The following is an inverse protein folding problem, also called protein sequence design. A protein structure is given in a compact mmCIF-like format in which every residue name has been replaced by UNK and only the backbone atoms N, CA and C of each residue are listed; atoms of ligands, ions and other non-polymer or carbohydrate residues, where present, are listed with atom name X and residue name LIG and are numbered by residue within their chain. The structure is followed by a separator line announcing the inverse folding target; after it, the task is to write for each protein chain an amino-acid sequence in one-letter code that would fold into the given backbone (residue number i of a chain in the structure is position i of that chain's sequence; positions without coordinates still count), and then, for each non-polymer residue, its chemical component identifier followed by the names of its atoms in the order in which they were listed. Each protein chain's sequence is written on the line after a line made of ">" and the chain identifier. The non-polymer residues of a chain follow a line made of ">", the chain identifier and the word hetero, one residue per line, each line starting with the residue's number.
data_IF_476657906654
#
_entry.id   IF_476657906654
#
_cell.length_a   1.000
_cell.length_b   1.000
_cell.length_c   1.000
_cell.angle_alpha   90.00
_cell.angle_beta   90.00
_cell.angle_gamma   90.00
#
_symmetry.space_group_name_H-M   'P 1'
#
loop_
_entity.id
_entity.type
_entity.pdbx_description
1 polymer ?
#
# COMPACT_ATOMS: atom_id res chain seq x y z
N UNK A 1 25.12 5.62 13.66
CA UNK A 1 24.46 4.05 14.08
C UNK A 1 23.03 4.52 13.65
N UNK A 2 22.82 4.43 12.64
CA UNK A 2 21.13 4.54 12.02
C UNK A 2 20.58 3.20 12.37
N UNK A 3 19.34 3.87 12.82
CA UNK A 3 18.27 2.58 13.53
C UNK A 3 17.83 2.30 12.07
N UNK A 4 17.90 1.35 11.79
CA UNK A 4 17.16 0.58 10.64
C UNK A 4 15.62 0.31 10.64
N UNK A 5 14.85 1.34 10.13
CA UNK A 5 13.43 1.70 10.28
C UNK A 5 12.64 0.59 9.26
N UNK A 6 13.13 -0.61 9.18
CA UNK A 6 12.07 -1.58 8.57
C UNK A 6 11.74 -2.64 9.74
N UNK A 7 10.30 -2.10 9.74
CA UNK A 7 9.67 -2.71 10.51
C UNK A 7 8.67 -3.50 9.73
N UNK A 8 9.34 -5.07 9.76
CA UNK A 8 8.02 -5.96 8.89
C UNK A 8 7.45 -6.78 10.07
N UNK A 9 5.93 -5.86 9.94
CA UNK A 9 4.79 -6.89 10.35
C UNK A 9 4.59 -8.48 9.85
N UNK A 10 5.27 -9.36 9.94
CA UNK A 10 4.63 -11.04 9.69
C UNK A 10 3.50 -10.44 10.26
N UNK A 11 2.03 -10.69 9.68
CA UNK A 11 1.00 -11.55 9.70
C UNK A 11 1.27 -12.93 9.74
N UNK A 12 0.71 -13.73 10.83
CA UNK A 12 0.83 -15.10 11.34
C UNK A 12 0.44 -15.58 9.73
N UNK A 13 1.53 -17.01 9.84
CA UNK A 13 1.35 -17.95 8.75
C UNK A 13 0.08 -18.39 8.53
N UNK A 14 -0.68 -18.36 9.15
CA UNK A 14 -2.34 -19.35 8.98
C UNK A 14 -3.47 -18.03 8.28
N UNK A 15 -3.14 -16.97 8.19
CA UNK A 15 -3.68 -16.11 7.94
C UNK A 15 -3.84 -15.46 6.12
N UNK A 16 -5.13 -14.91 5.91
CA UNK A 16 -4.97 -14.64 4.47
C UNK A 16 -4.17 -13.39 3.98
N UNK A 17 -3.09 -13.63 3.42
CA UNK A 17 -2.41 -12.31 2.85
C UNK A 17 -1.36 -11.94 3.88
N UNK A 18 -0.35 -11.91 3.16
CA UNK A 18 0.50 -11.09 4.09
C UNK A 18 1.00 -9.91 3.80
N UNK A 19 1.75 -8.75 4.42
CA UNK A 19 2.00 -7.44 4.63
C UNK A 19 3.33 -7.12 5.01
N UNK A 20 3.99 -6.89 3.87
CA UNK A 20 5.45 -6.24 4.09
C UNK A 20 5.30 -4.78 4.20
N UNK A 21 5.93 -3.87 5.20
CA UNK A 21 6.00 -2.72 5.17
C UNK A 21 6.99 -2.18 5.78
N UNK A 22 7.42 -1.12 5.04
CA UNK A 22 8.34 -0.23 6.00
C UNK A 22 8.42 1.44 5.33
N UNK A 23 9.25 2.21 6.48
CA UNK A 23 9.25 3.73 5.61
C UNK A 23 10.51 3.54 4.85
N UNK A 24 10.37 4.40 3.61
CA UNK A 24 11.22 4.09 2.45
C UNK A 24 12.15 5.32 2.95
N UNK A 25 11.16 6.49 3.50
CA UNK A 25 11.75 7.63 3.77
C UNK A 25 11.00 8.52 5.20
N UNK A 26 11.82 9.23 5.41
CA UNK A 26 10.25 9.76 6.52
C UNK A 26 9.27 10.25 6.53
N UNK A 27 9.25 10.39 4.86
CA UNK A 27 8.04 11.35 4.71
C UNK A 27 6.93 10.10 3.77
N UNK A 28 7.42 8.72 3.46
CA UNK A 28 7.12 7.64 2.32
C UNK A 28 6.95 6.83 3.01
N UNK A 29 5.85 6.06 2.95
CA UNK A 29 5.26 4.52 3.68
C UNK A 29 5.32 3.94 2.28
N UNK A 30 5.55 2.60 2.57
CA UNK A 30 5.58 1.68 2.00
C UNK A 30 4.61 0.29 2.38
N UNK A 31 3.86 -0.22 1.65
CA UNK A 31 3.23 -1.59 1.86
C UNK A 31 2.85 -2.00 0.97
N UNK A 32 3.70 -3.70 0.74
CA UNK A 32 3.58 -4.49 -0.10
C UNK A 32 2.53 -5.63 0.27
N UNK A 33 1.30 -5.69 -0.49
CA UNK A 33 0.02 -7.30 -0.14
C UNK A 33 1.01 -8.44 -0.89
N UNK A 34 1.23 -9.17 -0.45
CA UNK A 34 1.99 -10.50 -0.45
C UNK A 34 0.70 -11.95 -0.41
N UNK A 35 0.45 -12.49 -1.83
CA UNK A 35 -0.46 -13.83 -1.96
C UNK A 35 -1.66 -13.02 -1.87
N UNK A 36 -3.24 -14.21 -1.59
CA UNK A 36 -4.42 -13.86 -1.32
C UNK A 36 -4.80 -12.89 -0.40
N UNK A 37 -5.38 -12.11 -0.37
CA UNK A 37 -5.95 -11.12 0.85
C UNK A 37 -7.38 -10.59 0.42
N UNK A 38 -8.25 -10.86 1.32
CA UNK A 38 -9.49 -11.24 1.53
C UNK A 38 -10.08 -9.93 2.16
N UNK A 39 -10.99 -9.35 1.83
CA UNK A 39 -11.56 -8.31 2.87
C UNK A 39 -11.24 -8.51 4.10
N UNK A 40 -12.13 -9.63 4.83
CA UNK A 40 -11.59 -9.34 6.17
C UNK A 40 -10.09 -9.20 6.67
N UNK A 41 -9.30 -9.93 5.95
CA UNK A 41 -7.99 -9.17 6.59
C UNK A 41 -7.19 -7.94 5.81
N UNK A 42 -8.10 -7.17 4.71
CA UNK A 42 -7.85 -5.57 4.58
C UNK A 42 -8.45 -5.26 5.46
N UNK A 43 -9.36 -5.50 5.94
CA UNK A 43 -10.39 -4.63 7.25
C UNK A 43 -9.39 -4.83 8.75
N UNK A 44 -8.81 -6.24 8.87
CA UNK A 44 -8.38 -6.16 9.73
C UNK A 44 -6.88 -5.70 9.95
N UNK A 45 -6.21 -4.77 8.75
CA UNK A 45 -5.11 -4.26 8.51
C UNK A 45 -5.00 -2.68 8.00
N UNK A 46 -6.69 -2.60 7.64
CA UNK A 46 -7.08 -0.89 7.82
C UNK A 46 -6.98 -0.43 9.48
N UNK A 47 -6.95 -0.91 10.32
CA UNK A 47 -6.87 0.02 11.45
C UNK A 47 -5.27 -0.21 11.49
N UNK A 48 -4.11 -0.84 11.35
CA UNK A 48 -2.75 -0.93 11.64
C UNK A 48 -2.78 0.30 10.41
N UNK A 49 -3.09 0.33 9.32
CA UNK A 49 -2.56 1.47 8.15
C UNK A 49 -3.01 2.64 8.82
N UNK A 50 -3.86 3.11 9.26
CA UNK A 50 -4.53 3.83 9.66
C UNK A 50 -3.39 4.44 10.86
N UNK A 51 -3.62 3.93 12.08
CA UNK A 51 -2.73 4.20 13.35
C UNK A 51 -1.42 4.47 13.16
N UNK A 52 -0.99 3.71 11.48
CA UNK A 52 0.47 3.85 11.77
C UNK A 52 0.77 5.17 10.72
N UNK A 53 -0.08 6.09 9.29
CA UNK A 53 -0.83 7.18 8.96
C UNK A 53 -0.59 8.16 10.13
N UNK A 54 -1.49 7.79 10.63
CA UNK A 54 -1.52 8.69 11.97
C UNK A 54 -0.76 9.56 12.89
N UNK A 55 -0.06 8.54 13.61
CA UNK A 55 1.18 7.92 13.68
C UNK A 55 2.71 9.02 13.19
N UNK A 56 2.28 9.52 12.10
CA UNK A 56 3.75 9.84 11.72
C UNK A 56 3.00 10.86 10.66
N UNK A 57 4.25 11.61 10.14
CA UNK A 57 4.32 13.19 8.93
C UNK A 57 4.54 12.21 7.89
N UNK A 58 3.21 11.37 7.11
CA UNK A 58 3.58 11.05 5.56
C UNK A 58 3.14 12.07 4.38
N UNK A 59 3.69 11.99 3.19
CA UNK A 59 3.28 12.74 2.52
C UNK A 59 3.00 11.70 1.27
N UNK A 60 3.40 10.47 1.28
CA UNK A 60 3.29 9.33 0.24
C UNK A 60 2.41 8.05 1.01
N UNK A 61 1.89 7.75 0.20
CA UNK A 61 1.99 6.14 0.93
C UNK A 61 1.77 5.35 -0.55
N UNK A 62 2.78 4.22 -0.68
CA UNK A 62 2.71 3.31 -1.94
C UNK A 62 2.20 1.91 -1.20
N UNK A 63 1.10 1.49 -1.85
CA UNK A 63 0.94 0.23 -2.14
C UNK A 63 1.28 -0.46 -3.05
N UNK A 64 1.97 -1.74 -3.08
CA UNK A 64 2.62 -2.89 -3.99
C UNK A 64 1.78 -4.35 -3.57
N UNK A 65 1.29 -3.79 -5.16
CA UNK A 65 0.11 -5.11 -5.72
C UNK A 65 0.75 -5.60 -6.96
N UNK A 66 2.26 -6.09 -6.72
CA UNK A 66 2.82 -6.52 -7.94
C UNK A 66 2.89 -8.22 -7.69
N UNK A 67 2.85 -8.68 -6.12
CA UNK A 67 2.62 -10.25 -5.83
C UNK A 67 1.28 -10.40 -5.29
N UNK A 68 0.89 -9.70 -5.14
CA UNK A 68 -1.01 -9.59 -4.65
C UNK A 68 -1.58 -10.52 -5.33
N UNK A 69 -2.93 -10.88 -4.63
CA UNK A 69 -3.66 -11.84 -5.57
C UNK A 69 -4.74 -10.99 -4.22
N UNK A 70 -5.62 -9.91 -4.41
CA UNK A 70 -6.80 -9.10 -3.88
C UNK A 70 -7.99 -10.06 -4.12
N UNK A 71 -8.89 -10.58 -3.30
CA UNK A 71 -10.19 -11.14 -3.42
C UNK A 71 -11.29 -10.14 -3.24
N UNK A 72 -11.20 -8.95 -3.14
CA UNK A 72 -11.95 -7.74 -2.79
C UNK A 72 -12.97 -7.84 -4.01
N UNK A 73 -14.09 -7.75 -3.63
CA UNK A 73 -15.69 -7.27 -4.95
C UNK A 73 -15.53 -5.38 -4.39
N UNK A 74 -16.28 -5.19 -5.95
CA UNK A 74 -16.46 -3.63 -5.61
C UNK A 74 -16.80 -2.85 -4.16
N UNK A 75 -18.21 -3.19 -3.82
CA UNK A 75 -18.39 -2.95 -2.54
C UNK A 75 -17.26 -3.20 -1.20
N UNK A 76 -16.95 -4.53 -0.88
CA UNK A 76 -15.48 -4.36 -0.50
C UNK A 76 -14.65 -3.22 -0.20
N UNK A 77 -14.10 -3.16 -1.55
CA UNK A 77 -13.08 -1.74 -1.95
C UNK A 77 -13.53 -0.35 -1.18
N UNK A 78 -15.12 -0.28 -1.89
CA UNK A 78 -15.51 1.18 -1.44
C UNK A 78 -15.81 1.16 0.47
N UNK A 79 -15.82 0.02 0.91
CA UNK A 79 -16.01 0.06 2.46
C UNK A 79 -14.38 0.15 3.07
N UNK A 80 -13.21 -0.21 2.47
CA UNK A 80 -12.28 -0.36 2.95
C UNK A 80 -11.86 1.09 2.56
N UNK A 81 -11.89 1.94 1.69
CA UNK A 81 -11.68 3.00 1.54
C UNK A 81 -12.12 4.32 2.08
N UNK A 82 -13.92 3.69 2.47
CA UNK A 82 -14.32 5.17 3.74
C UNK A 82 -13.76 5.13 4.80
N UNK A 83 -13.40 3.64 5.05
CA UNK A 83 -12.49 3.46 6.44
C UNK A 83 -10.90 4.07 6.78
N UNK A 84 -10.38 4.34 5.73
CA UNK A 84 -9.22 4.21 5.43
C UNK A 84 -9.15 6.51 5.12
N UNK A 85 -10.10 6.55 4.31
CA UNK A 85 -10.82 8.09 3.99
C UNK A 85 -10.08 9.16 4.64
N UNK A 86 -10.23 9.37 5.96
CA UNK A 86 -9.31 10.35 6.98
C UNK A 86 -8.16 10.65 6.87
N UNK A 87 -7.32 9.35 6.83
CA UNK A 87 -6.32 8.99 7.07
C UNK A 87 -5.17 9.30 5.45
N UNK A 88 -5.46 8.74 4.78
CA UNK A 88 -5.50 8.99 3.07
C UNK A 88 -5.53 10.06 2.33
N UNK A 89 -6.65 10.99 2.87
CA UNK A 89 -6.78 12.25 1.97
C UNK A 89 -6.53 13.44 2.52
N UNK A 90 -5.32 13.32 3.61
CA UNK A 90 -4.08 14.17 3.87
C UNK A 90 -3.26 14.13 2.85
N UNK A 91 -2.84 12.93 2.42
CA UNK A 91 -1.34 12.73 1.55
C UNK A 91 -1.38 13.50 0.42
N UNK A 92 -0.07 13.79 0.06
CA UNK A 92 0.15 14.35 -1.08
C UNK A 92 -0.02 12.88 -2.61
N UNK A 93 -0.10 11.96 -2.01
CA UNK A 93 -0.17 10.45 -3.19
C UNK A 93 -0.52 9.72 -2.54
N UNK A 94 -1.24 8.99 -3.02
CA UNK A 94 -1.70 7.68 -2.78
C UNK A 94 -1.48 6.36 -4.47
N UNK A 95 -0.18 5.30 -3.89
CA UNK A 95 0.08 5.30 -5.39
C UNK A 95 0.08 3.76 -5.02
N UNK A 96 -0.79 2.77 -6.10
CA UNK A 96 -0.60 1.18 -5.91
C UNK A 96 0.11 1.20 -7.00
N UNK A 97 1.08 0.12 -6.82
CA UNK A 97 1.76 -0.09 -7.77
C UNK A 97 1.62 -1.86 -8.09
N UNK A 98 1.67 -1.58 -9.98
CA UNK A 98 1.01 -3.46 -10.48
C UNK A 98 1.94 -3.89 -10.85
N UNK A 99 1.64 -4.72 -11.22
CA UNK A 99 2.06 -6.15 -12.29
C UNK A 99 1.16 -6.35 -13.35
N UNK A 100 1.66 -6.53 -14.20
CA UNK A 100 0.66 -7.59 -15.18
C UNK A 100 -0.52 -7.91 -14.87
N UNK A 101 -0.44 -8.95 -13.85
CA UNK A 101 -1.99 -9.62 -12.88
C UNK A 101 -2.36 -8.81 -12.47
N UNK A 102 -2.06 -7.56 -11.58
CA UNK A 102 -2.64 -6.52 -10.48
C UNK A 102 -3.26 -5.48 -11.25
N UNK A 103 -3.26 -5.28 -12.61
CA UNK A 103 -2.90 -3.74 -13.34
C UNK A 103 -4.83 -3.32 -12.97
N UNK A 104 -5.78 -4.39 -13.40
CA UNK A 104 -7.08 -4.03 -13.03
C UNK A 104 -7.51 -3.63 -11.77
N UNK A 105 -6.63 -4.89 -10.55
CA UNK A 105 -7.28 -4.11 -9.26
C UNK A 105 -6.31 -2.73 -8.92
N UNK A 106 -5.77 -2.41 -9.28
CA UNK A 106 -4.60 -1.36 -8.72
C UNK A 106 -5.26 -0.41 -9.49
N UNK A 107 -6.01 -0.33 -10.77
CA UNK A 107 -6.59 0.53 -11.62
C UNK A 107 -8.05 0.73 -10.61
N UNK A 108 -8.76 -0.40 -10.25
CA UNK A 108 -9.57 -0.14 -9.17
C UNK A 108 -10.04 0.61 -8.04
N UNK A 109 -9.02 -0.04 -7.60
CA UNK A 109 -8.71 0.36 -6.34
C UNK A 109 -8.10 1.90 -6.13
N UNK A 110 -7.23 2.51 -7.01
CA UNK A 110 -7.03 3.81 -7.25
C UNK A 110 -8.04 4.86 -7.38
N UNK A 111 -8.85 3.70 -8.36
CA UNK A 111 -10.24 4.96 -8.84
C UNK A 111 -11.50 4.92 -7.61
N UNK A 112 -11.66 4.30 -6.94
CA UNK A 112 -12.38 3.96 -5.41
C UNK A 112 -11.81 5.37 -4.72
N UNK A 113 -10.46 5.27 -4.46
CA UNK A 113 -9.95 6.34 -3.58
C UNK A 113 -10.26 7.83 -4.20
N UNK A 114 -9.82 8.10 -5.51
CA UNK A 114 -10.33 8.86 -6.15
C UNK A 114 -11.42 9.59 -6.14
N UNK A 115 -12.56 8.93 -5.82
CA UNK A 115 -13.63 8.95 -5.82
C UNK A 115 -13.97 10.09 -4.28
N UNK A 116 -13.01 9.43 -3.40
CA UNK A 116 -13.25 10.08 -1.99
C UNK A 116 -12.19 11.49 -1.88
N UNK A 117 -11.82 11.84 -3.21
CA UNK A 117 -11.01 13.35 -3.23
C UNK A 117 -9.16 12.88 -2.94
N UNK A 118 -9.49 11.76 -2.85
CA UNK A 118 -7.38 10.91 -2.79
C UNK A 118 -6.71 11.19 -4.03
N UNK A 119 -5.64 11.95 -3.86
CA UNK A 119 -4.77 12.03 -4.92
C UNK A 119 -3.87 10.70 -4.77
N UNK A 120 -4.74 9.77 -5.79
CA UNK A 120 -4.07 8.33 -6.13
C UNK A 120 -4.14 7.91 -7.66
N UNK A 121 -3.38 7.50 -7.65
CA UNK A 121 -2.87 6.88 -8.94
C UNK A 121 -2.00 5.01 -9.09
N UNK A 122 -2.37 4.48 -9.77
CA UNK A 122 -2.16 2.98 -10.36
C UNK A 122 -0.66 3.20 -11.44
N UNK A 123 0.70 2.97 -10.82
CA UNK A 123 1.84 3.26 -11.75
C UNK A 123 2.39 1.69 -11.57
N UNK A 124 2.79 1.03 -12.91
CA UNK A 124 3.42 -0.11 -13.15
C UNK A 124 4.58 -0.80 -13.33
N UNK A 125 5.46 1.06 -12.86
CA UNK A 125 7.08 0.92 -12.79
C UNK A 125 7.46 1.53 -12.31
N UNK A 126 8.72 1.51 -11.32
CA UNK A 126 9.38 1.75 -10.36
C UNK A 126 9.78 3.34 -10.54
N UNK A 127 10.14 3.46 -11.42
CA UNK A 127 11.05 4.85 -12.20
C UNK A 127 9.63 5.66 -11.81
N UNK A 128 9.28 5.60 -12.72
CA UNK A 128 7.64 6.34 -12.60
C UNK A 128 6.87 6.78 -11.38
N UNK A 129 7.18 5.83 -10.43
CA UNK A 129 6.90 5.86 -8.75
C UNK A 129 7.89 7.13 -8.03
N UNK A 130 9.19 6.73 -8.59
CA UNK A 130 10.30 7.53 -7.71
C UNK A 130 9.75 9.10 -8.41
N UNK A 131 9.55 9.49 -9.93
CA UNK A 131 9.39 10.79 -10.28
C UNK A 131 7.89 10.83 -9.38
N UNK A 132 7.00 10.30 -9.18
CA UNK A 132 5.71 10.95 -8.33
C UNK A 132 5.88 11.16 -7.28
N UNK A 133 6.60 10.67 -6.22
CA UNK A 133 7.49 11.09 -5.08
C UNK A 133 8.88 11.76 -4.87
N UNK A 134 8.98 12.30 -6.48
CA UNK A 134 10.16 13.08 -6.58
C UNK A 134 11.92 13.79 -5.72
N UNK A 135 11.77 11.62 -6.10
CA UNK A 135 13.09 11.10 -5.09
C UNK A 135 13.48 9.67 -6.35
N UNK A 136 14.48 9.41 -6.18
CA UNK A 136 15.57 7.99 -6.28
C UNK A 136 15.68 7.37 -5.17
N UNK A 137 14.61 6.20 -5.39
CA UNK A 137 14.51 4.59 -3.75
C UNK A 137 14.91 3.50 -4.80
N UNK A 138 15.88 2.74 -4.11
CA UNK A 138 15.37 1.06 -4.39
C UNK A 138 14.50 0.21 -4.43
N UNK A 139 14.41 -0.59 -5.40
CA UNK A 139 12.91 -1.21 -5.22
C UNK A 139 12.28 -1.87 -4.35
N UNK A 140 11.53 -1.85 -3.22
CA UNK A 140 11.83 -3.00 -2.24
C UNK A 140 11.08 -4.24 -2.61
N UNK A 141 10.60 -4.28 -3.42
CA UNK A 141 10.10 -5.77 -3.71
C UNK A 141 11.59 -6.61 -4.09
N UNK A 142 12.53 -6.19 -4.34
CA UNK A 142 13.72 -6.83 -4.86
C UNK A 142 13.85 -7.27 -3.59
N UNK A 143 14.03 -6.98 -2.84
CA UNK A 143 14.73 -7.33 -1.04
C UNK A 143 13.80 -7.92 -0.36
N UNK A 144 12.67 -8.46 -0.85
CA UNK A 144 11.55 -9.10 0.14
C UNK A 144 12.23 -10.31 0.60
N UNK A 145 12.13 -10.85 2.12
CA UNK A 145 12.21 -12.03 2.37
C UNK A 145 12.13 -12.83 1.94
N UNK A 146 12.79 -13.83 1.07
CA UNK A 146 12.43 -15.01 0.06
C UNK A 146 12.51 -16.01 1.73
N UNK A 147 11.40 -16.95 1.41
CA UNK A 147 11.21 -18.23 2.36
C UNK A 147 11.90 -19.39 1.80
#
# INVERSE_FOLDING_TARGET
>A
MMMDGSTVFQTPADEDGRIYALDLAPDCRYAALLGETRFSASMRNADRIIQRLDGGDYRHFLIDYRLALPMLNPDEYAQFFQKLEPSIGRLESLVYIYGDLTLMRAAHASRQAQKLGVNALAIGDWAQVCAQIGRVLPDPILNLPRE
#
